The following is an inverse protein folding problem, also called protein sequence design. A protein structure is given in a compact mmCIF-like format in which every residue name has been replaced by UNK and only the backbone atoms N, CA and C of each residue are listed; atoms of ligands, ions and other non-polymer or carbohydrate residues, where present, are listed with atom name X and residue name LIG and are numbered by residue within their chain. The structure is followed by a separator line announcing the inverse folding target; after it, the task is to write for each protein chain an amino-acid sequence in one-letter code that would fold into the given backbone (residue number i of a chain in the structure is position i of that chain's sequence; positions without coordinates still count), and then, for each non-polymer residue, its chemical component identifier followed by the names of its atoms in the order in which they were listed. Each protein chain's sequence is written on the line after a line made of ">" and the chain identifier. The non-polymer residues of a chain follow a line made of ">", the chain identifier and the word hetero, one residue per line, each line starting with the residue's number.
data_IF_250499432564
#
_entry.id   IF_250499432564
#
_cell.length_a   1.000
_cell.length_b   1.000
_cell.length_c   1.000
_cell.angle_alpha   90.00
_cell.angle_beta   90.00
_cell.angle_gamma   90.00
#
_symmetry.space_group_name_H-M   'P 1'
#
loop_
_entity.id
_entity.type
_entity.pdbx_description
1 polymer ?
#
# COMPACT_ATOMS: atom_id res chain seq x y z
N UNK A 1 16.71 16.78 -20.38
CA UNK A 1 15.83 15.22 -20.23
C UNK A 1 14.29 15.95 -19.15
N UNK A 2 13.43 15.52 -19.84
CA UNK A 2 11.89 15.94 -19.16
C UNK A 2 11.78 15.43 -17.81
N UNK A 3 11.75 14.45 -17.51
CA UNK A 3 12.13 13.37 -16.08
C UNK A 3 12.82 14.20 -15.29
N UNK A 4 13.75 14.78 -15.53
CA UNK A 4 14.80 15.18 -14.14
C UNK A 4 14.22 16.76 -14.32
N UNK A 5 13.53 17.55 -15.13
CA UNK A 5 12.90 18.98 -14.66
C UNK A 5 11.61 18.58 -14.24
N UNK A 6 10.83 17.97 -14.37
CA UNK A 6 9.77 17.08 -13.72
C UNK A 6 9.87 16.77 -12.00
N UNK A 7 10.98 16.03 -11.95
CA UNK A 7 11.22 15.65 -10.31
C UNK A 7 12.16 16.76 -10.15
N UNK A 8 12.63 17.72 -10.26
CA UNK A 8 13.06 18.97 -10.02
C UNK A 8 12.01 20.14 -9.23
N UNK A 9 11.27 20.19 -10.21
CA UNK A 9 9.91 20.43 -9.66
C UNK A 9 9.00 20.47 -8.36
N UNK A 10 8.93 18.72 -8.86
CA UNK A 10 8.61 18.14 -7.86
C UNK A 10 8.88 18.42 -6.61
N UNK A 11 10.47 18.31 -6.08
CA UNK A 11 11.05 18.33 -4.87
C UNK A 11 11.04 19.77 -4.12
N UNK A 12 10.23 20.73 -5.05
CA UNK A 12 10.46 22.09 -4.25
C UNK A 12 8.70 22.45 -4.25
N UNK A 13 7.85 21.22 -4.64
CA UNK A 13 6.46 21.53 -4.72
C UNK A 13 5.76 20.19 -4.13
N UNK A 14 5.86 19.80 -3.28
CA UNK A 14 5.35 18.33 -2.99
C UNK A 14 3.76 18.66 -2.22
N UNK A 15 2.72 17.96 -2.89
CA UNK A 15 1.27 17.68 -2.25
C UNK A 15 1.07 17.67 -1.03
N UNK A 16 1.77 18.27 0.05
CA UNK A 16 1.75 18.01 1.33
C UNK A 16 0.44 18.80 1.93
N UNK A 17 -0.31 19.65 1.31
CA UNK A 17 -1.83 19.65 2.22
C UNK A 17 -3.24 18.77 1.66
N UNK A 18 -2.52 18.46 0.58
CA UNK A 18 -3.49 17.60 -0.06
C UNK A 18 -3.82 16.27 1.01
N UNK A 19 -2.53 15.68 1.37
CA UNK A 19 -2.66 14.26 2.27
C UNK A 19 -2.55 13.18 1.31
N UNK A 20 -3.01 12.04 2.27
CA UNK A 20 -3.52 10.84 1.68
C UNK A 20 -2.52 10.33 0.48
N UNK A 21 -2.84 9.88 -0.33
CA UNK A 21 -2.50 8.80 -1.88
C UNK A 21 -1.30 10.15 -2.62
N UNK A 22 -2.01 11.10 -2.35
CA UNK A 22 -1.07 12.76 -3.37
C UNK A 22 0.62 12.52 -2.97
N UNK A 23 0.37 12.68 -1.98
CA UNK A 23 1.59 12.93 -0.86
C UNK A 23 2.43 12.12 -1.07
N UNK A 24 1.92 10.74 -0.67
CA UNK A 24 2.68 9.62 -1.12
C UNK A 24 3.17 8.81 -2.34
N UNK A 25 2.41 9.33 -3.28
CA UNK A 25 2.47 9.07 -4.73
C UNK A 25 3.88 9.95 -4.61
N UNK A 26 3.73 11.30 -4.79
CA UNK A 26 5.27 12.18 -4.72
C UNK A 26 5.87 11.40 -4.08
N UNK A 27 6.28 11.05 -3.08
CA UNK A 27 7.59 10.70 -2.62
C UNK A 27 8.17 9.24 -3.15
N UNK A 28 6.86 8.72 -3.41
CA UNK A 28 7.76 7.55 -3.98
C UNK A 28 8.38 7.96 -5.64
N UNK A 29 7.79 9.07 -6.17
CA UNK A 29 8.09 9.14 -7.52
C UNK A 29 9.64 9.69 -7.43
N UNK A 30 9.79 10.90 -6.23
CA UNK A 30 10.88 11.30 -6.28
C UNK A 30 12.13 10.71 -5.72
N UNK A 31 11.90 9.52 -4.67
CA UNK A 31 12.70 8.64 -4.55
C UNK A 31 13.11 7.79 -6.03
N UNK A 32 12.11 7.36 -6.78
CA UNK A 32 12.93 6.41 -7.88
C UNK A 32 13.63 7.54 -8.89
N UNK A 33 13.41 9.07 -8.69
CA UNK A 33 13.98 10.09 -9.26
C UNK A 33 15.09 10.05 -8.98
N UNK A 34 15.74 10.38 -7.32
CA UNK A 34 16.69 10.21 -6.65
C UNK A 34 17.60 8.90 -7.00
N UNK A 35 17.00 8.49 -7.17
CA UNK A 35 17.73 6.73 -7.38
C UNK A 35 18.65 6.95 -8.62
N UNK A 36 17.38 7.66 -9.63
CA UNK A 36 17.97 7.21 -11.28
C UNK A 36 19.16 8.30 -11.38
N UNK A 37 18.83 9.27 -10.65
CA UNK A 37 19.35 10.89 -11.25
C UNK A 37 20.67 10.59 -10.30
N UNK A 38 20.89 10.15 -9.21
CA UNK A 38 21.41 9.84 -7.79
C UNK A 38 22.04 11.27 -7.35
N UNK A 39 20.90 11.91 -7.24
CA UNK A 39 20.23 12.72 -5.87
C UNK A 39 19.82 12.69 -4.84
N UNK A 40 20.94 12.79 -3.89
CA UNK A 40 20.83 12.60 -2.41
C UNK A 40 19.98 13.22 -2.10
N UNK A 41 19.61 14.13 -2.41
CA UNK A 41 18.47 15.43 -1.53
C UNK A 41 17.29 15.09 -2.01
N UNK A 42 16.58 14.40 -3.55
CA UNK A 42 15.38 14.23 -3.82
C UNK A 42 15.29 12.62 -2.39
N UNK A 43 16.25 11.84 -2.65
CA UNK A 43 16.28 10.51 -2.06
C UNK A 43 16.32 10.71 -0.33
N UNK A 44 16.81 11.94 0.01
CA UNK A 44 16.76 12.10 1.75
C UNK A 44 15.28 12.91 1.56
N UNK A 45 14.55 13.22 0.65
CA UNK A 45 13.53 14.35 1.55
C UNK A 45 12.30 12.86 1.07
N UNK A 46 12.21 12.08 0.35
CA UNK A 46 11.40 11.16 -0.05
C UNK A 46 11.47 9.93 0.96
N UNK A 47 12.60 9.61 1.30
CA UNK A 47 13.05 8.83 2.63
C UNK A 47 12.50 9.15 3.92
N UNK A 48 12.62 10.55 4.04
CA UNK A 48 11.88 11.26 5.63
C UNK A 48 10.53 11.64 5.66
N UNK A 49 10.03 11.69 4.41
CA UNK A 49 8.53 11.70 4.48
C UNK A 49 7.77 10.34 4.01
N UNK A 50 8.06 9.22 3.32
CA UNK A 50 7.91 7.82 3.59
C UNK A 50 7.68 7.30 5.07
N UNK A 51 9.02 7.41 6.04
CA UNK A 51 8.90 6.95 6.93
C UNK A 51 8.29 7.22 8.30
N UNK A 52 7.43 8.82 7.73
CA UNK A 52 6.34 9.53 8.72
C UNK A 52 5.01 8.84 8.05
N UNK A 53 4.91 9.09 6.68
CA UNK A 53 3.85 8.52 5.91
C UNK A 53 3.48 7.13 6.21
N UNK A 54 4.16 5.82 6.02
CA UNK A 54 4.07 4.73 6.22
C UNK A 54 3.14 4.54 7.35
N UNK A 55 3.40 4.86 8.59
CA UNK A 55 3.11 4.32 9.93
C UNK A 55 1.55 5.23 10.33
N UNK A 56 1.36 6.69 9.60
CA UNK A 56 0.07 7.50 9.48
C UNK A 56 -0.86 7.13 8.45
N UNK A 57 -0.29 6.55 7.69
CA UNK A 57 -1.51 5.85 6.48
C UNK A 57 -2.10 4.79 6.50
N UNK A 58 -1.03 3.91 7.39
CA UNK A 58 -1.50 2.23 7.34
C UNK A 58 -1.98 1.87 9.15
N UNK A 59 -3.09 1.85 9.09
CA UNK A 59 -3.58 1.44 10.51
C UNK A 59 -3.11 0.09 11.03
N UNK A 60 -2.95 -0.26 12.06
CA UNK A 60 -2.59 -1.37 12.71
C UNK A 60 -3.23 -2.72 12.57
N UNK A 61 -4.30 -2.73 11.65
CA UNK A 61 -5.18 -3.90 11.18
C UNK A 61 -4.74 -3.90 9.97
N UNK A 62 -3.41 -3.27 9.27
CA UNK A 62 -3.27 -3.16 7.97
C UNK A 62 -4.22 -2.34 7.16
N UNK A 63 -5.35 -1.79 7.11
CA UNK A 63 -6.10 -0.74 6.31
C UNK A 63 -5.36 0.59 5.85
N UNK A 64 -5.57 1.03 4.62
CA UNK A 64 -5.37 2.38 4.16
C UNK A 64 -6.02 3.15 5.11
N UNK A 65 -5.57 4.10 5.49
CA UNK A 65 -6.71 5.03 6.78
C UNK A 65 -7.92 5.75 5.69
N UNK A 66 -7.99 5.85 4.71
CA UNK A 66 -8.65 6.38 3.16
C UNK A 66 -10.05 5.29 3.31
N UNK A 67 -9.73 3.94 3.96
CA UNK A 67 -10.71 3.20 4.21
C UNK A 67 -11.02 2.36 2.71
N UNK A 68 -10.29 3.37 1.73
CA UNK A 68 -10.97 2.34 0.51
C UNK A 68 -9.95 1.08 0.16
N UNK A 69 -10.63 0.47 -0.11
CA UNK A 69 -10.48 -1.25 -0.76
C UNK A 69 -9.16 -0.44 -1.92
N UNK A 70 -9.77 0.21 -3.14
CA UNK A 70 -9.07 0.47 -3.87
C UNK A 70 -7.98 1.36 -3.88
N UNK A 71 -8.08 2.26 -2.94
CA UNK A 71 -6.58 3.31 -2.42
C UNK A 71 -6.16 1.98 -1.67
N UNK A 72 -6.48 1.68 -0.91
CA UNK A 72 -5.54 0.60 -0.11
C UNK A 72 -4.65 -0.17 -1.16
N UNK A 73 -5.48 -0.97 -2.38
CA UNK A 73 -4.68 -1.73 -3.25
C UNK A 73 -3.62 -0.60 -3.66
N UNK A 74 -3.86 0.45 -4.46
CA UNK A 74 -3.07 1.43 -4.80
C UNK A 74 -1.58 1.80 -4.01
N UNK A 75 -1.71 2.03 -2.67
CA UNK A 75 -0.62 2.13 -1.82
C UNK A 75 -0.02 0.80 -1.22
N UNK A 76 -0.12 -0.24 -1.52
CA UNK A 76 -0.03 -1.50 -1.41
C UNK A 76 1.40 -1.63 -2.20
N UNK A 77 0.90 -1.61 -4.03
CA UNK A 77 1.39 -1.13 -4.73
C UNK A 77 2.99 -0.63 -4.96
N UNK A 78 2.64 0.56 -4.38
CA UNK A 78 3.25 1.69 -4.30
C UNK A 78 4.24 1.40 -3.13
N UNK A 79 4.22 0.50 -2.07
CA UNK A 79 4.88 0.22 -0.68
C UNK A 79 6.09 -1.07 -2.01
N UNK A 80 5.15 -2.13 -2.65
CA UNK A 80 5.55 -3.11 -3.13
C UNK A 80 6.68 -2.64 -3.95
N UNK A 81 6.86 -1.66 -5.16
CA UNK A 81 7.69 -1.29 -5.88
C UNK A 81 8.85 0.02 -4.93
N UNK A 82 8.77 0.42 -3.86
CA UNK A 82 9.53 0.65 -3.45
C UNK A 82 10.65 -0.11 -2.32
N UNK A 83 9.47 -1.30 -2.06
CA UNK A 83 10.89 -2.33 -2.19
C UNK A 83 11.37 -3.04 -2.91
N UNK A 84 11.01 -3.35 -3.75
CA UNK A 84 11.49 -3.80 -5.05
C UNK A 84 12.51 -2.89 -5.48
N UNK A 85 12.56 -1.44 -5.27
CA UNK A 85 13.51 -0.44 -5.75
C UNK A 85 14.70 -1.25 -4.72
N UNK A 86 14.90 -1.05 -3.31
CA UNK A 86 15.57 -1.38 -2.38
C UNK A 86 16.29 -2.82 -2.58
N UNK A 87 15.64 -3.30 -2.91
CA UNK A 87 16.57 -4.84 -3.59
C UNK A 87 17.59 -4.43 -4.50
N UNK A 88 16.95 -3.69 -5.74
CA UNK A 88 17.28 -3.60 -6.70
C UNK A 88 18.38 -2.71 -6.72
N UNK A 89 18.67 -1.75 -5.69
CA UNK A 89 19.52 -1.08 -5.37
C UNK A 89 19.79 -0.79 -3.89
N UNK A 90 20.44 -2.39 -3.34
CA UNK A 90 20.47 -1.96 -1.85
C UNK A 90 21.36 -1.02 -0.78
N UNK A 91 22.19 -0.18 -1.53
CA UNK A 91 22.99 0.87 -0.51
C UNK A 91 22.80 2.11 -1.08
N UNK A 92 21.00 2.60 -1.81
CA UNK A 92 20.98 3.57 -1.90
C UNK A 92 20.24 3.52 -1.22
N UNK A 93 19.24 2.97 -0.47
CA UNK A 93 17.82 3.18 0.83
C UNK A 93 18.19 3.09 2.03
N UNK A 94 17.73 3.48 3.25
CA UNK A 94 18.22 3.28 4.06
C UNK A 94 17.65 1.61 4.49
N UNK A 95 18.12 1.08 5.54
CA UNK A 95 18.17 0.16 6.44
C UNK A 95 16.17 0.73 6.74
N UNK A 96 16.18 1.75 7.64
CA UNK A 96 15.05 1.87 8.39
C UNK A 96 13.65 1.85 7.23
N UNK A 97 13.71 2.31 6.28
CA UNK A 97 12.45 2.61 5.03
C UNK A 97 12.42 0.95 4.89
N UNK A 98 13.54 0.30 4.28
CA UNK A 98 13.12 -1.37 4.42
C UNK A 98 12.51 -1.89 5.24
N UNK A 99 13.27 -2.06 6.34
CA UNK A 99 12.82 -2.70 7.57
C UNK A 99 11.35 -2.05 7.88
N UNK A 100 10.88 -0.98 7.68
CA UNK A 100 9.34 -0.48 7.87
C UNK A 100 8.72 -1.33 6.48
N UNK A 101 9.03 -1.22 5.64
CA UNK A 101 8.06 -1.75 4.86
C UNK A 101 7.87 -3.33 4.74
N UNK A 102 9.09 -3.97 5.13
CA UNK A 102 8.95 -5.07 5.95
C UNK A 102 7.84 -5.67 6.31
N UNK A 103 7.47 -4.68 7.55
CA UNK A 103 6.87 -4.70 8.76
C UNK A 103 5.42 -4.36 8.28
N UNK A 104 4.97 -3.81 7.22
CA UNK A 104 3.35 -3.12 6.80
C UNK A 104 2.80 -3.76 5.66
N UNK A 105 3.67 -4.48 4.87
CA UNK A 105 3.44 -4.49 3.26
C UNK A 105 2.73 -6.18 3.65
N UNK A 106 3.01 -7.05 4.80
CA UNK A 106 1.94 -8.33 5.45
C UNK A 106 0.37 -7.73 5.75
N UNK A 107 0.84 -7.01 6.50
CA UNK A 107 -0.44 -6.34 7.32
C UNK A 107 -1.51 -5.77 6.12
N UNK A 108 -1.07 -5.00 5.45
CA UNK A 108 -1.94 -4.85 4.14
C UNK A 108 -2.38 -5.67 2.85
N UNK A 109 -1.13 -6.89 2.86
CA UNK A 109 -1.90 -7.96 2.26
C UNK A 109 -2.93 -8.52 3.10
N UNK A 110 -2.69 -9.11 4.27
CA UNK A 110 -3.97 -9.06 4.93
C UNK A 110 -5.13 -9.02 4.99
N UNK A 111 -5.43 -7.92 5.35
CA UNK A 111 -6.53 -6.81 5.02
C UNK A 111 -6.56 -6.62 3.49
N UNK A 112 -6.34 -6.55 2.83
CA UNK A 112 -6.40 -6.85 1.01
C UNK A 112 -7.13 -8.04 0.93
N UNK A 113 -6.72 -9.09 1.34
CA UNK A 113 -7.36 -10.61 1.58
C UNK A 113 -8.76 -10.93 2.28
N UNK A 114 -8.89 -9.80 3.62
CA UNK A 114 -10.08 -9.71 3.92
C UNK A 114 -10.94 -9.46 3.30
N UNK A 115 -10.48 -7.88 2.67
CA UNK A 115 -12.03 -6.98 2.16
C UNK A 115 -12.11 -7.86 0.82
N UNK A 116 -11.00 -8.42 -0.21
CA UNK A 116 -11.77 -9.17 -1.08
C UNK A 116 -12.94 -9.90 -1.29
N UNK A 117 -13.65 -9.81 -2.42
CA UNK A 117 -14.88 -10.83 -3.07
C UNK A 117 -14.56 -12.55 -3.39
N UNK A 118 -15.28 -13.21 -3.30
CA UNK A 118 -14.63 -14.67 -3.66
C UNK A 118 -13.96 -14.60 -4.77
N UNK A 119 -14.65 -14.09 -5.38
CA UNK A 119 -13.99 -13.89 -6.89
C UNK A 119 -12.94 -12.90 -7.38
N UNK A 120 -11.79 -12.16 -6.51
CA UNK A 120 -11.30 -11.55 -6.14
C UNK A 120 -11.12 -9.77 -6.46
N UNK A 121 -12.45 -9.86 -6.76
CA UNK A 121 -13.19 -8.06 -6.89
C UNK A 121 -13.10 -7.48 -5.91
N UNK A 122 -12.94 -6.15 -6.10
CA UNK A 122 -12.56 -5.03 -5.03
C UNK A 122 -13.87 -4.70 -4.46
N UNK A 123 -13.80 -5.08 -3.17
CA UNK A 123 -15.35 -4.36 -2.31
C UNK A 123 -15.78 -2.92 -2.78
N UNK A 124 -17.04 -2.07 -2.91
CA UNK A 124 -16.62 -1.12 -3.12
C UNK A 124 -17.31 -0.56 -1.77
N UNK A 125 -16.54 0.22 -1.36
CA UNK A 125 -16.52 0.98 -0.10
C UNK A 125 -15.68 2.39 0.00
N UNK A 126 -16.45 3.53 0.43
CA UNK A 126 -15.80 4.79 0.08
C UNK A 126 -15.85 5.04 -1.44
N UNK A 127 -14.77 5.90 -1.96
CA UNK A 127 -14.20 6.18 -3.03
C UNK A 127 -13.81 4.79 -3.91
N UNK A 128 -14.02 3.77 -3.61
CA UNK A 128 -13.58 2.40 -4.39
C UNK A 128 -14.44 2.46 -5.67
N UNK A 129 -13.62 2.02 -6.81
CA UNK A 129 -14.01 1.64 -8.11
C UNK A 129 -13.51 0.45 -9.03
N UNK A 130 -14.34 -0.05 -9.91
CA UNK A 130 -13.50 -1.41 -10.25
C UNK A 130 -12.29 -0.92 -11.52
N UNK A 131 -11.55 -1.78 -11.60
CA UNK A 131 -10.73 -1.47 -13.14
C UNK A 131 -9.75 -0.03 -12.82
N UNK A 132 -9.24 0.16 -12.11
CA UNK A 132 -8.78 1.34 -11.26
C UNK A 132 -7.34 0.83 -10.62
N UNK A 133 -6.99 0.17 -9.78
CA UNK A 133 -6.29 -0.58 -9.12
C UNK A 133 -5.91 -1.59 -9.58
N UNK A 134 -4.78 -2.30 -9.60
CA UNK A 134 -4.69 -4.34 -9.97
C UNK A 134 -5.53 -5.23 -9.32
N UNK A 135 -5.76 -6.26 -10.17
CA UNK A 135 -6.47 -7.12 -9.72
C UNK A 135 -5.60 -7.98 -8.38
N UNK A 136 -6.80 -8.14 -7.77
CA UNK A 136 -5.50 -9.09 -6.12
C UNK A 136 -4.61 -10.24 -6.31
N UNK A 137 -5.25 -10.82 -7.61
CA UNK A 137 -4.13 -11.95 -7.74
C UNK A 137 -2.54 -11.19 -8.31
N UNK A 138 -3.30 -10.37 -9.52
CA UNK A 138 -1.59 -9.60 -9.82
C UNK A 138 -0.92 -8.46 -8.82
N UNK A 139 -1.40 -8.42 -7.52
CA UNK A 139 -0.71 -7.50 -6.46
C UNK A 139 -0.14 -8.77 -5.86
N UNK A 140 -0.66 -10.24 -5.25
CA UNK A 140 -0.26 -11.13 -4.93
C UNK A 140 1.11 -12.02 -5.64
N UNK A 141 0.75 -12.07 -6.85
CA UNK A 141 1.67 -12.55 -7.57
C UNK A 141 3.34 -11.85 -7.68
N UNK A 142 3.02 -10.38 -7.70
CA UNK A 142 4.02 -9.34 -7.27
C UNK A 142 4.78 -9.57 -6.16
N UNK A 143 3.80 -9.54 -4.86
CA UNK A 143 4.19 -9.79 -3.31
C UNK A 143 5.25 -11.13 -3.30
N UNK A 144 4.32 -12.17 -4.06
CA UNK A 144 5.63 -13.38 -3.55
C UNK A 144 6.65 -13.69 -4.77
N UNK A 145 7.19 -12.57 -5.87
CA UNK A 145 7.73 -12.52 -5.86
C UNK A 145 9.11 -11.90 -5.67
N UNK A 146 8.40 -10.94 -4.49
CA UNK A 146 9.23 -10.26 -3.46
C UNK A 146 9.71 -10.69 -2.02
N UNK A 147 8.94 -12.01 -2.28
CA UNK A 147 8.90 -12.75 -0.85
C UNK A 147 8.12 -12.49 0.12
N UNK A 148 7.43 -12.00 -0.35
CA UNK A 148 5.88 -11.94 0.97
C UNK A 148 4.98 -13.18 0.66
N UNK A 149 5.31 -14.43 0.89
CA UNK A 149 3.93 -15.31 1.18
C UNK A 149 2.85 -14.51 1.96
N UNK A 150 2.04 -14.70 1.45
CA UNK A 150 -0.10 -14.69 2.14
C UNK A 150 0.13 -16.54 2.25
N UNK A 151 -0.56 -16.51 2.97
CA UNK A 151 -0.91 -17.86 3.87
C UNK A 151 -2.20 -17.81 3.19
N UNK A 152 -2.63 -19.04 2.24
CA UNK A 152 -4.11 -19.04 1.30
C UNK A 152 -4.94 -19.37 2.73
N UNK A 153 -5.97 -18.58 2.97
CA UNK A 153 -7.16 -18.49 3.99
C UNK A 153 -7.99 -19.60 3.38
N UNK A 154 -8.28 -20.59 4.49
CA UNK A 154 -9.08 -21.44 3.94
C UNK A 154 -10.65 -21.11 4.19
N UNK A 155 -11.18 -20.88 2.95
CA UNK A 155 -12.38 -20.57 2.78
C UNK A 155 -13.43 -22.18 3.36
N UNK A 156 -12.93 -23.25 3.41
CA UNK A 156 -13.59 -24.23 3.73
C UNK A 156 -14.36 -23.96 5.45
N UNK A 157 -13.80 -23.15 6.00
CA UNK A 157 -13.79 -22.57 7.66
C UNK A 157 -15.01 -21.56 7.67
N UNK A 158 -15.90 -21.26 9.10
CA UNK A 158 -16.36 -20.35 8.66
C UNK A 158 -15.70 -19.41 9.60
N UNK A 159 -15.16 -18.19 9.63
CA UNK A 159 -14.18 -17.49 10.03
C UNK A 159 -14.76 -15.76 10.14
N UNK A 160 -14.33 -15.21 11.24
CA UNK A 160 -14.66 -13.26 11.45
C UNK A 160 -13.60 -13.21 11.46
N UNK A 161 -13.40 -11.70 10.93
CA UNK A 161 -12.43 -11.19 10.92
C UNK A 161 -12.62 -9.94 11.03
N UNK A 162 -12.28 -9.53 12.48
CA UNK A 162 -12.32 -8.07 13.29
C UNK A 162 -11.02 -7.06 13.06
N UNK A 163 -12.04 -5.74 11.92
CA UNK A 163 -10.43 -5.40 11.57
C UNK A 163 -10.64 -4.14 12.39
N UNK A 164 -10.74 -4.44 13.87
CA UNK A 164 -11.35 -3.05 14.79
C UNK A 164 -10.52 -1.96 14.65
N UNK A 165 -9.34 -1.65 13.90
CA UNK A 165 -9.29 -0.19 13.70
C UNK A 165 -9.42 0.46 13.02
N UNK A 166 -9.49 -0.14 11.66
CA UNK A 166 -10.30 0.37 10.45
C UNK A 166 -11.79 0.58 10.21
N UNK A 167 -12.43 -0.81 11.32
CA UNK A 167 -13.69 -0.67 11.73
C UNK A 167 -14.62 -1.89 10.76
N UNK A 168 -13.97 -2.38 9.89
CA UNK A 168 -14.58 -3.61 9.41
C UNK A 168 -14.41 -5.05 9.74
N UNK A 169 -15.70 -5.07 9.90
CA UNK A 169 -16.09 -6.69 10.48
C UNK A 169 -16.07 -7.79 8.79
N UNK A 170 -15.44 -8.82 9.03
CA UNK A 170 -15.52 -9.36 7.50
C UNK A 170 -15.66 -10.84 7.98
N UNK A 171 -16.93 -11.80 7.23
CA UNK A 171 -17.30 -12.89 7.54
C UNK A 171 -17.24 -13.88 6.62
N UNK A 172 -16.56 -14.98 7.15
CA UNK A 172 -16.63 -16.21 5.49
C UNK A 172 -17.70 -17.59 6.40
N UNK A 173 -18.23 -17.85 5.24
CA UNK A 173 -19.26 -19.03 5.73
C UNK A 173 -19.28 -19.73 4.30
N UNK A 174 -19.12 -21.02 3.98
CA UNK A 174 -19.45 -22.19 2.83
C UNK A 174 -19.51 -21.01 1.57
N UNK A 175 -18.23 -20.80 1.56
CA UNK A 175 -17.56 -19.97 0.23
C UNK A 175 -18.75 -18.15 -0.19
N UNK A 176 -19.53 -17.97 0.92
CA UNK A 176 -20.13 -17.06 1.08
C UNK A 176 -19.72 -15.72 1.92
N UNK A 177 -18.99 -14.14 1.50
CA UNK A 177 -19.12 -13.42 2.33
C UNK A 177 -19.29 -12.67 2.30
N UNK A 178 -19.48 -11.91 3.51
CA UNK A 178 -20.22 -10.83 4.31
C UNK A 178 -18.97 -9.60 4.98
N UNK A 179 -18.85 -8.48 4.15
CA UNK A 179 -18.19 -7.20 4.96
C UNK A 179 -19.24 -6.45 5.51
N UNK A 180 -19.01 -6.16 6.44
CA UNK A 180 -20.15 -4.90 7.50
C UNK A 180 -18.69 -4.21 7.59
N UNK A 181 -19.35 -2.45 7.27
CA UNK A 181 -18.59 -1.26 7.78
C UNK A 181 -19.43 -1.15 9.28
N UNK A 182 -18.49 -1.06 10.08
CA UNK A 182 -18.60 -0.42 11.56
C UNK A 182 -18.14 0.58 11.99
N UNK A 183 -17.36 1.32 10.81
CA UNK A 183 -16.52 2.17 10.96
C UNK A 183 -17.34 3.38 11.54
N UNK A 184 -16.50 4.16 12.40
CA UNK A 184 -17.53 5.69 12.95
C UNK A 184 -17.31 6.71 11.97
N UNK A 185 -18.69 7.16 11.71
CA UNK A 185 -19.27 8.28 10.93
C UNK A 185 -18.04 9.74 11.36
#
# INVERSE_FOLDING_TARGET
>A
NSIFAQASFLSNDLEKHLLGNHYFVNLKALLFAGIIFENIRWTSIAERGLLTEIPEQILDDGANFELSPMYHSLILVDMLDIFNLSRCYPSKLSIKLTSLLEEYIPKMLTFMEAMAHPDGGVSFFNDSADGIAPTKAKIESYAEKLGFGISPHDSSKPQIIDNANSGYICATVAGNKLIFDASPV
#
